data_IF_169569865179
#
_entry.id   IF_169569865179
#
_cell.length_a   1.000
_cell.length_b   1.000
_cell.length_c   1.000
_cell.angle_alpha   90.00
_cell.angle_beta   90.00
_cell.angle_gamma   90.00
#
_symmetry.space_group_name_H-M   'P 1'
#
loop_
_entity.id
_entity.type
_entity.pdbx_description
1 polymer ?
#
# COMPACT_ATOMS: atom_id res chain seq x y z
N UNK A 1 20.72 11.60 -2.62
CA UNK A 1 19.31 11.00 -3.10
C UNK A 1 17.90 11.44 -2.67
N UNK A 2 16.88 11.83 -3.32
CA UNK A 2 15.72 12.40 -3.38
C UNK A 2 14.30 11.45 -3.22
N UNK A 3 13.46 10.80 -2.21
CA UNK A 3 12.35 10.33 -2.66
C UNK A 3 11.03 11.48 -2.48
N UNK A 4 10.96 11.63 -3.71
CA UNK A 4 9.47 12.42 -3.86
C UNK A 4 8.06 12.02 -3.35
N UNK A 5 7.96 10.71 -2.76
CA UNK A 5 7.11 10.07 -2.07
C UNK A 5 6.13 9.44 -3.39
N UNK A 6 4.99 9.15 -3.09
CA UNK A 6 4.08 8.18 -3.92
C UNK A 6 2.27 9.46 -3.91
N UNK A 7 2.77 9.71 -5.73
CA UNK A 7 0.97 10.12 -5.28
C UNK A 7 0.00 9.45 -5.25
N UNK A 8 -0.20 8.12 -6.02
CA UNK A 8 -1.39 7.13 -5.66
C UNK A 8 -1.44 6.58 -4.27
N UNK A 9 -0.44 6.61 -3.40
CA UNK A 9 -0.16 5.59 -2.66
C UNK A 9 1.61 6.01 -1.59
N UNK A 10 0.18 7.39 -1.21
CA UNK A 10 1.26 7.92 -0.32
C UNK A 10 1.64 7.29 0.99
N UNK A 11 2.92 7.26 2.08
CA UNK A 11 3.24 6.71 3.19
C UNK A 11 3.29 7.54 4.15
N UNK A 12 3.01 7.54 5.42
CA UNK A 12 3.47 8.26 6.48
C UNK A 12 2.29 9.14 6.81
N UNK A 13 1.34 10.14 6.14
CA UNK A 13 0.58 10.50 5.95
C UNK A 13 -1.34 10.38 5.58
N UNK A 14 -1.83 9.89 6.08
CA UNK A 14 -3.09 9.50 6.02
C UNK A 14 -3.68 10.91 4.41
N UNK A 15 -3.84 10.04 3.44
CA UNK A 15 -4.62 10.33 2.22
C UNK A 15 -4.02 12.15 1.79
N UNK A 16 -2.85 11.87 1.18
CA UNK A 16 -2.33 12.55 0.58
C UNK A 16 -1.33 12.25 -0.53
N UNK A 17 -1.57 12.93 -1.81
CA UNK A 17 -0.56 12.94 -2.69
C UNK A 17 0.59 13.17 -2.33
N UNK A 18 1.69 12.74 -2.49
CA UNK A 18 3.24 12.96 -2.26
C UNK A 18 4.51 12.98 -3.59
N UNK A 19 5.00 14.55 -3.68
CA UNK A 19 5.93 14.53 -5.02
C UNK A 19 6.46 15.98 -3.84
N UNK A 20 7.78 16.29 -5.28
CA UNK A 20 8.84 16.92 -5.13
C UNK A 20 8.81 17.77 -6.13
N UNK A 21 8.64 19.48 -6.12
CA UNK A 21 9.72 20.09 -7.21
C UNK A 21 11.28 20.54 -6.85
N UNK A 22 11.91 20.25 -7.50
CA UNK A 22 13.39 20.67 -7.72
C UNK A 22 13.63 22.11 -8.98
N UNK A 23 14.13 22.66 -8.47
CA UNK A 23 14.54 23.51 -8.97
C UNK A 23 15.92 24.33 -8.74
N UNK A 24 17.20 24.07 -9.65
CA UNK A 24 18.10 24.48 -9.89
C UNK A 24 18.37 25.93 -9.94
N UNK A 25 19.44 26.20 -8.47
CA UNK A 25 19.87 27.13 -8.15
C UNK A 25 20.80 27.19 -7.90
N UNK A 26 21.99 28.88 -8.28
CA UNK A 26 22.91 28.79 -8.23
C UNK A 26 24.27 27.82 -7.79
N UNK A 27 23.63 26.47 -8.54
CA UNK A 27 24.77 25.26 -8.88
C UNK A 27 24.68 24.29 -7.68
N UNK A 28 23.04 24.45 -7.33
CA UNK A 28 22.73 23.85 -6.16
C UNK A 28 20.80 22.96 -6.47
N UNK A 29 20.49 22.30 -6.15
CA UNK A 29 19.41 21.65 -6.47
C UNK A 29 18.62 22.16 -5.24
N UNK A 30 17.62 22.69 -5.54
CA UNK A 30 16.60 23.23 -4.14
C UNK A 30 15.57 22.25 -4.27
N UNK A 31 15.06 21.52 -3.21
CA UNK A 31 14.00 20.45 -3.37
C UNK A 31 12.78 20.79 -2.27
N UNK A 32 12.04 20.90 -2.31
CA UNK A 32 10.66 21.47 -1.59
C UNK A 32 9.79 20.20 -2.05
N UNK A 33 9.51 19.19 -0.84
CA UNK A 33 8.34 18.23 -0.60
C UNK A 33 6.89 18.28 -0.26
N UNK A 34 6.17 18.07 -1.04
CA UNK A 34 4.86 18.50 -1.33
C UNK A 34 3.39 17.33 -0.79
N UNK A 35 3.33 17.53 0.21
CA UNK A 35 1.80 16.51 0.53
C UNK A 35 0.71 17.17 -0.12
N UNK A 36 -0.09 17.16 -1.14
CA UNK A 36 -1.67 17.49 -0.95
C UNK A 36 -3.03 16.31 -0.54
N UNK A 37 -3.45 16.88 0.25
CA UNK A 37 -4.83 16.13 0.62
C UNK A 37 -5.57 15.74 -0.31
N UNK A 38 -6.12 14.85 -0.41
CA UNK A 38 -7.54 14.47 -1.14
C UNK A 38 -8.40 13.86 -0.43
N UNK A 39 -9.68 13.76 -1.21
CA UNK A 39 -11.25 13.23 -0.37
C UNK A 39 -10.94 11.49 -0.54
N UNK A 40 -10.31 10.58 0.73
CA UNK A 40 -9.99 9.31 0.59
C UNK A 40 -11.30 8.85 0.77
N UNK A 41 -12.80 9.28 1.17
CA UNK A 41 -14.17 8.65 1.32
C UNK A 41 -13.99 8.24 -0.19
N UNK A 42 -13.98 8.98 -1.14
CA UNK A 42 -14.19 8.81 -2.63
C UNK A 42 -13.40 7.87 -3.30
N UNK A 43 -12.37 7.86 -3.07
CA UNK A 43 -11.30 6.99 -3.58
C UNK A 43 -11.49 5.52 -3.00
N UNK A 44 -12.43 4.95 -1.58
CA UNK A 44 -12.82 4.27 -1.51
C UNK A 44 -13.86 3.74 -1.87
N UNK A 45 -15.31 5.18 -2.02
CA UNK A 45 -16.24 4.83 -2.62
C UNK A 45 -15.66 3.96 -4.33
N UNK A 46 -14.73 4.69 -5.09
CA UNK A 46 -14.46 4.27 -6.17
C UNK A 46 -13.91 2.58 -6.59
N UNK A 47 -13.14 2.46 -5.31
CA UNK A 47 -12.86 0.89 -5.06
C UNK A 47 -13.52 -0.36 -5.17
N UNK A 48 -14.63 0.22 -4.36
CA UNK A 48 -16.34 -0.53 -3.76
C UNK A 48 -16.72 -0.75 -4.75
N UNK A 49 -16.59 0.33 -5.98
CA UNK A 49 -17.29 0.41 -7.00
C UNK A 49 -16.85 -0.29 -7.97
N UNK A 50 -15.16 -0.74 -7.75
CA UNK A 50 -14.40 -1.30 -9.42
C UNK A 50 -14.72 -2.89 -8.95
N UNK A 51 -14.67 -3.88 -10.43
CA UNK A 51 -14.22 -4.83 -10.25
C UNK A 51 -12.69 -5.48 -9.84
N UNK A 52 -11.87 -4.30 -9.55
CA UNK A 52 -10.45 -4.34 -8.71
C UNK A 52 -11.04 -5.59 -7.19
N UNK A 53 -12.37 -5.16 -6.36
CA UNK A 53 -12.21 -5.58 -5.24
C UNK A 53 -12.47 -7.13 -4.85
N UNK A 54 -13.43 -7.73 -6.41
CA UNK A 54 -13.59 -9.01 -6.54
C UNK A 54 -11.80 -9.45 -7.04
N UNK A 55 -11.22 -8.99 -8.03
CA UNK A 55 -10.54 -9.63 -9.21
C UNK A 55 -9.17 -9.39 -8.13
N UNK A 56 -9.08 -8.55 -6.98
CA UNK A 56 -7.95 -8.00 -6.74
C UNK A 56 -7.30 -8.94 -5.38
N UNK A 57 -8.10 -10.02 -4.97
CA UNK A 57 -7.98 -10.18 -4.08
C UNK A 57 -7.94 -9.43 -2.28
N UNK A 58 -6.58 -9.89 -1.52
CA UNK A 58 -6.63 -8.81 -0.48
C UNK A 58 -6.19 -7.28 -0.88
N UNK A 59 -5.05 -7.63 -2.09
CA UNK A 59 -4.44 -5.85 -2.32
C UNK A 59 -5.30 -4.72 -2.33
N UNK A 60 -6.36 -4.79 -2.75
CA UNK A 60 -7.56 -3.33 -2.95
C UNK A 60 -7.38 -3.48 -1.24
N UNK A 61 -7.90 -3.62 -0.48
CA UNK A 61 -8.14 -3.67 1.31
C UNK A 61 -6.61 -3.56 1.65
N UNK A 62 -5.36 -3.53 1.29
CA UNK A 62 -4.29 -3.10 1.86
C UNK A 62 -3.89 -1.75 1.18
N UNK A 63 -4.26 -1.85 0.24
CA UNK A 63 -4.60 0.21 -0.13
C UNK A 63 -5.14 1.10 0.75
N UNK A 64 -6.60 0.44 0.54
CA UNK A 64 -7.49 1.48 1.35
C UNK A 64 -6.62 1.71 2.93
N UNK A 65 -6.73 0.45 3.27
CA UNK A 65 -5.98 0.59 4.66
C UNK A 65 -4.87 1.22 4.77
N UNK A 66 -3.82 1.47 4.08
CA UNK A 66 -3.03 2.19 3.49
C UNK A 66 -2.79 3.29 3.26
N UNK A 67 -4.14 3.75 2.52
CA UNK A 67 -4.12 5.43 2.37
C UNK A 67 -4.78 6.03 3.92
N UNK A 68 -5.41 5.21 4.36
CA UNK A 68 -6.36 5.82 5.56
C UNK A 68 -5.17 6.07 6.94
N UNK A 69 -4.09 4.70 6.69
CA UNK A 69 -3.26 5.17 8.22
C UNK A 69 -2.09 5.45 8.16
N UNK A 70 -2.08 5.74 6.76
CA UNK A 70 -0.61 6.00 6.18
C UNK A 70 0.55 5.08 6.76
N UNK A 71 0.17 3.52 6.51
CA UNK A 71 1.15 2.16 6.71
C UNK A 71 1.16 1.85 4.90
N UNK A 72 2.05 1.11 5.50
CA UNK A 72 2.30 0.52 3.72
C UNK A 72 1.91 -1.00 4.07
N UNK A 73 0.70 -1.57 4.61
CA UNK A 73 0.28 -2.48 4.32
C UNK A 73 0.07 -3.91 3.58
N UNK A 74 0.60 -3.44 2.36
CA UNK A 74 0.91 -4.40 1.17
C UNK A 74 2.12 -4.91 0.98
N UNK A 75 3.30 -4.51 1.34
CA UNK A 75 4.51 -5.27 2.04
C UNK A 75 4.42 -6.08 3.17
N UNK A 76 4.03 -5.19 4.12
CA UNK A 76 3.45 -6.09 5.65
C UNK A 76 2.72 -7.57 5.38
N UNK A 77 1.24 -7.71 4.97
CA UNK A 77 0.37 -8.14 4.71
C UNK A 77 1.47 -9.33 3.33
N UNK A 78 2.21 -9.25 2.20
CA UNK A 78 2.65 -9.71 1.90
C UNK A 78 3.91 -11.06 2.21
N UNK A 79 4.50 -10.09 3.31
CA UNK A 79 5.75 -10.52 3.92
C UNK A 79 4.63 -11.47 5.35
N UNK A 80 4.13 -10.93 5.82
CA UNK A 80 3.37 -11.87 6.65
C UNK A 80 2.55 -13.06 6.26
N UNK A 81 2.08 -13.18 5.00
CA UNK A 81 1.32 -14.78 4.23
C UNK A 81 2.98 -15.69 3.84
N UNK A 82 3.71 -14.44 3.31
CA UNK A 82 5.10 -15.77 3.00
C UNK A 82 5.71 -16.67 4.16
N UNK A 83 5.71 -15.80 5.67
CA UNK A 83 6.04 -16.06 6.74
C UNK A 83 5.05 -17.81 7.19
N UNK A 84 3.45 -17.55 7.23
CA UNK A 84 2.82 -18.43 7.58
C UNK A 84 3.26 -19.49 6.54
N UNK A 85 3.57 -18.94 4.93
CA UNK A 85 3.57 -20.32 3.96
C UNK A 85 4.98 -20.98 4.37
N UNK A 86 5.95 -20.55 4.68
CA UNK A 86 7.11 -20.78 5.23
C UNK A 86 6.70 -21.81 6.68
N UNK A 87 6.26 -21.21 7.66
CA UNK A 87 5.67 -22.13 8.66
C UNK A 87 5.41 -23.40 8.51
N UNK A 88 4.15 -23.27 7.45
CA UNK A 88 3.61 -24.82 6.99
C UNK A 88 4.31 -25.54 6.11
N UNK A 89 5.53 -25.52 6.18
CA UNK A 89 6.42 -26.18 4.91
C UNK A 89 6.64 -25.89 3.41
N UNK A 90 5.72 -24.87 3.25
CA UNK A 90 5.36 -24.35 1.56
C UNK A 90 6.55 -23.86 0.81
N UNK A 91 6.49 -24.79 -0.22
CA UNK A 91 7.98 -24.30 -1.04
C UNK A 91 7.40 -22.53 -1.93
N UNK A 92 7.69 -21.86 -1.91
CA UNK A 92 7.57 -20.58 -2.20
C UNK A 92 8.09 -19.83 -3.36
N UNK A 93 9.63 -20.61 -2.97
CA UNK A 93 10.92 -19.52 -3.82
C UNK A 93 10.76 -19.63 -5.39
N UNK A 94 10.01 -20.23 -5.77
CA UNK A 94 9.18 -20.11 -7.33
C UNK A 94 7.83 -20.73 -7.61
N UNK A 95 6.97 -20.50 -6.63
CA UNK A 95 5.30 -20.52 -6.40
C UNK A 95 4.93 -18.92 -5.94
N UNK A 96 3.49 -18.97 -5.94
CA UNK A 96 3.02 -18.15 -6.10
C UNK A 96 2.34 -18.67 -4.25
N UNK A 97 2.23 -17.33 -3.63
CA UNK A 97 1.73 -17.69 -1.99
C UNK A 97 0.22 -17.89 -1.83
N UNK A 98 -0.03 -19.16 -1.86
CA UNK A 98 -1.54 -19.43 -1.80
C UNK A 98 -2.74 -18.61 -0.86
N UNK A 99 -3.60 -18.65 -1.62
CA UNK A 99 -4.41 -17.37 -0.83
C UNK A 99 -4.77 -17.69 0.26
N UNK A 100 -4.86 -18.84 0.96
CA UNK A 100 -5.55 -18.92 2.27
C UNK A 100 -4.20 -18.29 3.24
N UNK A 101 -2.73 -18.26 3.24
CA UNK A 101 -1.69 -16.85 3.75
C UNK A 101 -2.24 -15.70 3.43
N UNK A 102 -2.64 -15.40 2.55
CA UNK A 102 -3.32 -14.04 2.34
C UNK A 102 -4.30 -13.49 3.36
N UNK A 103 -5.03 -14.40 3.27
CA UNK A 103 -6.35 -13.85 3.90
C UNK A 103 -5.96 -14.13 5.64
N UNK A 104 -5.56 -14.99 6.19
CA UNK A 104 -4.63 -15.30 6.98
C UNK A 104 -3.83 -14.00 7.83
N UNK A 105 -2.66 -13.68 6.86
CA UNK A 105 -1.97 -12.13 7.18
C UNK A 105 -3.08 -11.15 7.15
N UNK A 106 -3.98 -10.93 6.07
CA UNK A 106 -5.04 -9.55 6.24
C UNK A 106 -5.96 -9.57 7.50
N UNK A 107 -6.33 -10.87 7.65
CA UNK A 107 -7.20 -10.81 9.28
C UNK A 107 -6.30 -10.28 10.42
N UNK A 108 -5.33 -10.99 10.23
CA UNK A 108 -4.40 -10.46 11.48
C UNK A 108 -3.50 -9.35 11.90
N UNK A 109 -3.63 -8.47 10.27
CA UNK A 109 -3.14 -7.43 10.64
C UNK A 109 -4.55 -6.17 10.30
N UNK A 110 -5.45 -6.75 10.49
CA UNK A 110 -7.33 -5.47 10.39
C UNK A 110 -7.50 -4.92 9.24
N UNK A 111 -6.70 -5.65 8.09
CA UNK A 111 -6.94 -5.04 6.83
C UNK A 111 -8.21 -5.70 6.19
N UNK A 112 -9.30 -6.66 6.87
CA UNK A 112 -10.54 -7.00 6.64
C UNK A 112 -10.69 -8.09 8.03
N UNK A 113 -12.05 -6.86 8.06
CA UNK A 113 -12.78 -7.36 9.39
C UNK A 113 -13.90 -8.25 8.32
N UNK A 114 -14.32 -9.27 9.54
CA UNK A 114 -15.75 -10.52 9.08
C UNK A 114 -16.73 -10.23 9.81
#
# INVERSE_FOLDING_TARGET
LINPGSVGLAIGERATAQYAILEWSKKEWKVELKAVPYEFEKIRDIFHNSSLMNKGGVWPYCILKSLDEGINYGPLCSKKARDYAVEDGVDIENKKIPKKYWLKAAKDLGVIIE
#
